data_IF_168472014659
#
_entry.id   IF_168472014659
#
_cell.length_a   1.000
_cell.length_b   1.000
_cell.length_c   1.000
_cell.angle_alpha   90.00
_cell.angle_beta   90.00
_cell.angle_gamma   90.00
#
_symmetry.space_group_name_H-M   'P 1'
#
loop_
_entity.id
_entity.type
_entity.pdbx_description
1 polymer ?
#
# COMPACT_ATOMS: atom_id res chain seq x y z
N UNK A 1 -8.91 47.96 9.58
CA UNK A 1 -8.90 46.03 10.71
C UNK A 1 -9.13 44.93 9.37
N UNK A 2 -8.07 44.39 9.27
CA UNK A 2 -8.40 43.38 8.29
C UNK A 2 -8.74 42.34 8.46
N UNK A 3 -10.14 41.75 8.62
CA UNK A 3 -10.17 39.89 9.61
C UNK A 3 -9.25 39.09 8.75
N UNK A 4 -8.50 38.57 9.22
CA UNK A 4 -7.64 37.14 8.76
C UNK A 4 -8.80 36.09 8.78
N UNK A 5 -9.37 35.62 7.72
CA UNK A 5 -10.41 34.46 7.12
C UNK A 5 -9.44 33.43 8.20
N UNK A 6 -9.66 33.05 9.77
CA UNK A 6 -9.05 31.62 10.45
C UNK A 6 -9.57 30.53 9.15
N UNK A 7 -7.85 30.10 8.98
CA UNK A 7 -7.88 28.94 8.12
C UNK A 7 -8.35 27.68 9.18
N UNK A 8 -9.61 27.38 9.29
CA UNK A 8 -9.85 25.76 9.53
C UNK A 8 -9.25 24.90 9.28
N UNK A 9 -8.24 24.06 9.74
CA UNK A 9 -7.55 22.59 8.97
C UNK A 9 -8.48 21.43 8.54
N UNK A 10 -7.93 21.18 7.34
CA UNK A 10 -8.37 20.06 6.48
C UNK A 10 -8.85 18.87 7.35
N UNK A 11 -9.75 18.76 8.04
CA UNK A 11 -9.98 17.98 8.30
C UNK A 11 -10.81 17.06 8.18
N UNK A 12 -10.69 16.21 7.00
CA UNK A 12 -11.24 14.61 6.10
C UNK A 12 -11.73 13.77 6.81
N UNK A 13 -13.05 13.62 6.70
CA UNK A 13 -13.28 12.17 7.57
C UNK A 13 -12.91 11.20 6.70
N UNK A 14 -12.25 10.00 7.16
CA UNK A 14 -11.81 8.95 7.05
C UNK A 14 -12.72 8.02 6.59
N UNK A 15 -12.21 7.23 5.28
CA UNK A 15 -13.59 6.36 4.47
C UNK A 15 -14.25 5.50 5.21
N UNK A 16 -13.86 5.34 6.81
CA UNK A 16 -14.91 4.63 7.70
C UNK A 16 -15.88 5.90 8.38
N UNK A 17 -15.47 7.28 8.31
CA UNK A 17 -16.49 8.01 9.32
C UNK A 17 -16.00 8.32 10.65
N UNK A 18 -15.04 7.03 11.62
CA UNK A 18 -15.30 7.42 12.86
C UNK A 18 -13.83 8.26 13.13
N UNK A 19 -13.37 8.31 12.34
CA UNK A 19 -12.35 9.17 12.43
C UNK A 19 -11.73 10.45 12.11
N UNK A 20 -11.33 11.77 12.02
CA UNK A 20 -10.75 12.40 11.00
C UNK A 20 -9.39 12.64 11.02
N UNK A 21 -9.07 12.66 9.36
CA UNK A 21 -8.01 12.76 9.09
C UNK A 21 -7.36 13.95 9.46
N UNK A 22 -6.22 13.96 9.70
CA UNK A 22 -4.95 15.28 10.55
C UNK A 22 -3.99 15.06 9.97
N UNK A 23 -2.98 15.63 8.84
CA UNK A 23 -2.10 15.92 8.02
C UNK A 23 -1.42 16.86 8.61
N UNK A 24 0.01 16.79 9.04
CA UNK A 24 0.97 17.35 9.86
C UNK A 24 2.41 16.79 8.76
N UNK A 25 2.35 17.71 7.66
CA UNK A 25 3.64 18.00 7.14
C UNK A 25 5.04 17.90 7.81
N UNK A 26 6.01 17.62 7.66
CA UNK A 26 7.11 17.81 8.55
C UNK A 26 7.62 19.05 8.32
N UNK A 27 7.23 19.69 7.04
CA UNK A 27 7.68 20.90 6.95
C UNK A 27 6.25 22.10 6.43
N UNK A 28 5.70 22.95 7.10
CA UNK A 28 4.45 23.00 7.04
C UNK A 28 3.89 23.79 5.57
N UNK A 29 2.86 23.82 4.60
CA UNK A 29 3.07 24.12 3.14
C UNK A 29 2.29 25.37 3.29
N UNK A 30 1.47 25.84 4.09
CA UNK A 30 0.78 26.95 4.69
C UNK A 30 0.92 27.56 6.02
N UNK A 31 0.16 28.70 6.17
CA UNK A 31 -0.43 28.96 7.85
C UNK A 31 -1.13 27.76 8.46
N UNK A 32 -0.81 27.59 9.81
CA UNK A 32 -2.04 25.94 9.89
C UNK A 32 -2.19 26.45 11.61
N UNK A 33 -3.49 26.13 11.85
CA UNK A 33 -3.82 26.12 13.59
C UNK A 33 -4.75 25.14 13.76
N UNK A 34 -4.33 24.81 14.84
CA UNK A 34 -5.27 23.54 15.15
C UNK A 34 -5.03 23.41 16.98
N UNK A 35 -6.82 23.59 17.10
CA UNK A 35 -6.88 23.76 18.51
C UNK A 35 -6.45 22.27 18.98
N UNK A 36 -5.77 22.42 19.82
CA UNK A 36 -5.60 21.31 21.03
C UNK A 36 -6.40 20.94 22.15
N UNK A 37 -6.26 20.63 23.27
CA UNK A 37 -7.30 20.22 24.27
C UNK A 37 -7.19 21.77 25.15
N UNK A 38 -7.93 22.28 26.15
CA UNK A 38 -8.09 23.37 26.84
C UNK A 38 -8.05 24.34 26.12
N UNK A 39 -7.90 24.54 25.07
CA UNK A 39 -8.80 26.14 24.48
C UNK A 39 -6.98 26.07 24.21
N UNK A 40 -6.08 25.27 23.79
CA UNK A 40 -4.87 25.88 23.12
C UNK A 40 -4.83 26.09 22.16
N UNK A 41 -4.49 26.87 21.18
CA UNK A 41 -4.31 26.71 19.81
C UNK A 41 -2.98 26.56 19.37
N UNK A 42 -2.59 25.51 18.62
CA UNK A 42 -0.83 25.65 18.29
C UNK A 42 -1.07 26.18 16.82
N UNK A 43 -0.08 27.25 16.30
CA UNK A 43 0.06 27.58 15.09
C UNK A 43 1.03 27.32 14.57
N UNK A 44 1.01 27.26 12.92
CA UNK A 44 2.56 26.96 12.42
C UNK A 44 2.00 27.74 11.32
N UNK A 45 3.95 28.82 10.89
CA UNK A 45 3.51 29.35 10.30
C UNK A 45 4.32 28.72 9.08
N UNK A 46 3.79 29.00 7.64
CA UNK A 46 4.72 28.37 6.39
C UNK A 46 6.26 28.26 6.43
N UNK A 47 6.28 27.21 5.99
CA UNK A 47 7.86 26.94 5.85
C UNK A 47 8.29 26.20 7.40
N UNK A 48 7.67 26.03 8.54
CA UNK A 48 8.20 25.97 9.84
C UNK A 48 7.85 24.17 10.14
N UNK A 49 9.17 23.72 10.24
CA UNK A 49 9.41 22.52 10.85
C UNK A 49 8.56 21.96 11.74
N UNK A 50 8.17 21.02 11.80
CA UNK A 50 7.31 20.23 12.85
C UNK A 50 7.92 20.10 14.21
N UNK A 51 9.21 18.93 13.90
CA UNK A 51 9.55 18.84 15.32
C UNK A 51 11.21 19.17 14.62
N UNK A 52 12.11 20.24 15.02
CA UNK A 52 13.04 20.90 14.56
C UNK A 52 14.05 20.44 15.51
N UNK A 53 13.65 19.64 16.96
CA UNK A 53 14.69 19.45 17.82
C UNK A 53 15.24 17.61 17.15
N UNK A 54 14.46 17.32 16.74
CA UNK A 54 14.44 16.24 15.88
C UNK A 54 15.50 16.16 14.85
N UNK A 55 14.23 16.24 13.72
CA UNK A 55 14.91 16.81 12.47
C UNK A 55 14.91 18.26 11.75
N UNK A 56 15.82 18.89 12.16
CA UNK A 56 16.26 20.05 11.76
C UNK A 56 15.73 20.24 10.15
N UNK A 57 15.91 21.81 9.63
CA UNK A 57 15.60 22.24 8.24
C UNK A 57 16.94 21.48 7.20
N UNK A 58 18.46 21.78 7.56
CA UNK A 58 19.10 20.90 7.43
C UNK A 58 19.12 19.75 7.39
N UNK A 59 18.80 18.76 8.27
CA UNK A 59 18.34 17.46 8.05
C UNK A 59 17.36 16.99 7.21
N UNK A 60 16.95 17.77 7.10
CA UNK A 60 15.06 17.46 6.00
C UNK A 60 15.91 18.00 4.33
N UNK A 61 16.48 19.30 4.48
CA UNK A 61 17.35 19.22 3.02
C UNK A 61 18.18 18.27 2.43
N UNK A 62 18.90 17.55 3.75
CA UNK A 62 19.78 16.84 2.87
C UNK A 62 18.99 15.09 2.61
N UNK A 63 17.90 14.89 3.52
CA UNK A 63 17.00 13.65 3.22
C UNK A 63 16.68 13.94 1.47
N UNK A 64 15.86 14.76 1.74
CA UNK A 64 15.09 15.62 0.59
C UNK A 64 15.90 15.05 -0.50
N UNK A 65 16.96 15.90 -0.75
CA UNK A 65 18.62 15.29 -1.74
C UNK A 65 18.45 13.59 -1.78
N UNK A 66 18.55 13.14 -0.95
CA UNK A 66 19.15 11.54 -0.91
C UNK A 66 18.40 10.83 -1.75
N UNK A 67 16.61 11.12 -1.12
CA UNK A 67 15.47 10.08 -1.22
C UNK A 67 14.94 10.85 -2.32
N UNK A 68 15.19 12.07 -2.96
CA UNK A 68 14.75 12.45 -4.61
C UNK A 68 12.92 13.37 -3.37
N UNK A 69 12.94 14.28 -4.59
CA UNK A 69 11.29 15.24 -4.05
C UNK A 69 10.07 13.95 -4.28
N UNK A 70 10.30 13.27 -4.90
CA UNK A 70 8.49 11.95 -5.03
C UNK A 70 8.60 11.96 -3.43
N UNK A 71 10.08 10.90 -2.99
CA UNK A 71 9.79 10.25 -2.19
C UNK A 71 9.51 11.18 -0.64
N UNK A 72 10.14 12.18 -0.62
CA UNK A 72 10.35 12.94 0.54
C UNK A 72 8.20 13.96 1.00
N UNK A 73 8.14 14.36 -0.73
CA UNK A 73 6.70 14.79 -0.62
C UNK A 73 6.08 13.83 -0.02
N UNK A 74 6.15 12.28 -0.33
CA UNK A 74 5.16 11.31 0.13
C UNK A 74 5.08 10.83 1.43
N UNK A 75 6.33 10.70 1.88
CA UNK A 75 6.78 10.44 3.35
C UNK A 75 6.84 11.51 4.12
N UNK A 76 7.21 12.67 4.05
CA UNK A 76 7.43 13.53 5.29
C UNK A 76 6.56 14.14 4.83
N UNK A 77 5.57 15.13 3.50
CA UNK A 77 4.53 15.89 3.36
C UNK A 77 3.61 15.60 3.28
N UNK A 78 3.56 14.13 3.72
CA UNK A 78 2.14 13.23 3.65
C UNK A 78 1.22 13.36 2.46
N UNK A 79 1.54 13.87 1.15
CA UNK A 79 1.46 13.87 -0.09
C UNK A 79 1.60 13.10 -1.19
N UNK A 80 0.57 12.24 -0.94
CA UNK A 80 0.80 11.11 -1.94
C UNK A 80 0.33 11.40 -3.41
N UNK A 81 -0.01 12.37 -3.37
CA UNK A 81 -0.80 13.02 -4.79
C UNK A 81 0.20 13.78 -5.74
N UNK A 82 0.92 14.24 -5.41
CA UNK A 82 1.63 15.85 -5.61
C UNK A 82 3.28 14.93 -6.39
N UNK A 83 3.46 14.09 -5.21
CA UNK A 83 4.92 12.92 -5.94
C UNK A 83 4.41 12.72 -7.06
N UNK A 84 5.03 12.44 -7.99
CA UNK A 84 5.16 11.84 -9.40
C UNK A 84 5.51 10.40 -8.97
N UNK A 85 5.62 9.78 -7.61
CA UNK A 85 5.44 8.23 -6.88
C UNK A 85 4.68 7.14 -7.21
N UNK A 86 4.42 7.32 -8.28
CA UNK A 86 3.22 5.85 -9.26
C UNK A 86 4.38 5.56 -9.41
N UNK A 87 4.79 4.72 -8.56
CA UNK A 87 6.01 3.64 -8.96
C UNK A 87 5.08 3.09 -9.83
N UNK A 88 3.63 3.14 -10.33
CA UNK A 88 3.38 2.00 -11.23
C UNK A 88 2.38 2.91 -12.29
N UNK A 89 2.64 2.94 -13.56
CA UNK A 89 1.95 3.74 -14.94
C UNK A 89 0.62 3.06 -14.66
N UNK A 90 -0.37 3.77 -14.43
CA UNK A 90 -1.76 2.55 -14.35
C UNK A 90 -2.29 3.21 -15.66
N UNK A 91 -1.80 4.05 -16.55
CA UNK A 91 -2.20 4.40 -18.06
C UNK A 91 -1.82 3.12 -18.65
N UNK A 92 -0.35 2.46 -18.16
CA UNK A 92 0.26 1.34 -18.85
C UNK A 92 -0.75 -0.28 -18.34
N UNK A 93 -1.88 -0.18 -17.64
CA UNK A 93 -2.29 -1.10 -16.86
C UNK A 93 -3.60 -1.31 -17.63
N UNK A 94 -3.89 -2.40 -18.22
CA UNK A 94 -5.03 -3.05 -19.21
C UNK A 94 -6.06 -3.69 -18.07
N UNK A 95 -6.80 -3.16 -18.20
CA UNK A 95 -8.17 -4.07 -17.59
C UNK A 95 -8.47 -4.95 -18.93
N UNK A 96 -8.64 -6.45 -18.88
CA UNK A 96 -9.10 -7.43 -20.07
C UNK A 96 -10.41 -8.07 -19.30
N UNK A 97 -11.55 -7.84 -19.96
CA UNK A 97 -12.89 -8.86 -19.90
C UNK A 97 -12.10 -10.51 -20.35
N UNK A 98 -11.76 -11.39 -20.03
CA UNK A 98 -11.30 -12.48 -19.68
C UNK A 98 -11.93 -13.27 -20.74
N UNK A 99 -13.29 -12.94 -20.90
CA UNK A 99 -14.21 -13.55 -22.09
C UNK A 99 -13.92 -12.84 -23.64
N UNK A 100 -13.28 -13.79 -24.53
CA UNK A 100 -12.81 -13.10 -25.59
C UNK A 100 -11.69 -12.56 -25.67
N UNK A 101 -10.57 -12.31 -24.66
CA UNK A 101 -9.14 -11.94 -24.75
C UNK A 101 -8.45 -12.48 -25.31
N UNK A 102 -8.51 -13.36 -26.19
CA UNK A 102 -7.79 -14.30 -26.83
C UNK A 102 -6.44 -14.49 -26.33
N UNK A 103 -6.37 -14.55 -24.80
CA UNK A 103 -5.04 -14.61 -24.17
C UNK A 103 -4.66 -16.76 -24.03
N UNK A 104 -3.67 -16.84 -24.71
CA UNK A 104 -3.20 -18.10 -24.88
C UNK A 104 -2.49 -19.26 -23.50
N UNK A 105 -2.78 -17.78 -22.16
CA UNK A 105 -1.86 -18.83 -21.81
C UNK A 105 -0.55 -19.75 -21.50
N UNK A 106 0.27 -20.12 -22.05
CA UNK A 106 1.59 -20.74 -22.48
C UNK A 106 2.16 -21.32 -21.16
N UNK A 107 2.27 -20.50 -20.37
CA UNK A 107 2.68 -20.56 -18.64
C UNK A 107 1.64 -20.04 -17.91
N UNK A 108 1.52 -20.08 -16.70
CA UNK A 108 0.55 -19.47 -15.28
C UNK A 108 2.02 -20.16 -14.39
N UNK A 109 2.16 -19.51 -13.66
CA UNK A 109 2.97 -18.83 -12.41
C UNK A 109 1.87 -18.52 -11.23
N UNK A 110 2.05 -19.26 -10.12
CA UNK A 110 1.17 -19.16 -8.53
C UNK A 110 2.18 -18.40 -7.63
N UNK A 111 1.67 -17.31 -7.13
CA UNK A 111 2.59 -16.59 -6.04
C UNK A 111 1.48 -16.34 -5.18
N UNK A 112 2.26 -17.44 -3.62
CA UNK A 112 1.23 -17.19 -2.07
C UNK A 112 2.48 -16.15 -1.19
N UNK A 113 1.33 -15.38 -0.82
CA UNK A 113 1.28 -14.61 0.43
C UNK A 113 0.79 -15.16 1.87
N UNK A 114 1.48 -15.94 2.47
CA UNK A 114 0.74 -16.96 3.55
C UNK A 114 1.32 -16.35 5.25
N UNK A 115 0.57 -14.99 5.28
CA UNK A 115 0.04 -14.78 6.65
C UNK A 115 -0.33 -15.83 7.44
N UNK A 116 0.17 -16.67 8.24
CA UNK A 116 -0.12 -17.54 8.87
C UNK A 116 -0.22 -17.55 10.31
N UNK A 117 -1.24 -17.01 10.96
CA UNK A 117 -1.84 -16.80 12.37
C UNK A 117 -2.64 -18.09 12.69
N UNK A 118 -2.21 -19.07 13.91
CA UNK A 118 -3.31 -19.65 14.24
C UNK A 118 -4.23 -18.90 15.48
N UNK A 119 -5.27 -19.23 14.75
CA UNK A 119 -6.49 -18.61 16.13
C UNK A 119 -7.80 -18.30 15.39
N UNK A 120 -8.42 -17.45 16.12
CA UNK A 120 -9.86 -16.98 15.89
C UNK A 120 -9.31 -15.62 14.62
N UNK A 121 -8.84 -15.17 14.78
CA UNK A 121 -8.35 -13.75 14.00
C UNK A 121 -6.99 -14.43 13.01
N UNK A 122 -7.65 -15.39 12.01
CA UNK A 122 -6.45 -15.70 11.09
C UNK A 122 -6.45 -14.23 10.29
N UNK A 123 -4.82 -14.26 9.77
CA UNK A 123 -4.53 -12.95 9.25
C UNK A 123 -5.31 -13.00 7.33
N UNK A 124 -5.52 -12.36 6.75
CA UNK A 124 -5.86 -12.62 5.29
C UNK A 124 -4.42 -13.23 4.61
N UNK A 125 -4.96 -14.16 3.52
CA UNK A 125 -3.65 -14.47 2.48
C UNK A 125 -4.37 -14.00 1.34
N UNK A 126 -3.05 -13.65 0.30
CA UNK A 126 -3.15 -13.47 -0.42
C UNK A 126 -2.48 -14.66 -1.81
N UNK A 127 -3.22 -14.64 -2.84
CA UNK A 127 -2.64 -15.60 -3.68
C UNK A 127 -3.23 -15.51 -5.25
N UNK A 128 -2.24 -14.65 -6.06
CA UNK A 128 -2.15 -14.47 -6.99
C UNK A 128 -1.59 -15.70 -8.50
N UNK A 129 -2.49 -15.58 -9.15
CA UNK A 129 -2.48 -16.33 -10.71
C UNK A 129 -1.91 -15.71 -11.85
N UNK A 130 -0.69 -15.47 -11.93
CA UNK A 130 -0.17 -15.17 -13.53
C UNK A 130 -0.12 -15.65 -14.54
N UNK A 131 -0.74 -15.50 -15.65
CA UNK A 131 -0.14 -15.88 -17.13
C UNK A 131 0.25 -15.05 -18.10
N UNK A 132 1.67 -15.65 -18.71
CA UNK A 132 2.41 -15.63 -19.57
C UNK A 132 1.69 -15.68 -20.95
N UNK A 133 1.60 -14.51 -21.65
CA UNK A 133 1.21 -14.02 -22.87
C UNK A 133 1.94 -13.62 -23.96
N UNK A 134 2.64 -14.19 -23.99
CA UNK A 134 4.09 -14.37 -24.99
C UNK A 134 4.99 -12.82 -25.32
N UNK A 135 4.13 -11.26 -24.58
CA UNK A 135 4.55 -10.29 -24.45
C UNK A 135 4.20 -9.56 -23.56
N UNK A 136 2.97 -10.74 -22.87
CA UNK A 136 2.83 -9.59 -21.17
C UNK A 136 2.24 -10.62 -20.49
N UNK A 137 2.46 -9.99 -18.87
CA UNK A 137 1.89 -10.56 -17.74
C UNK A 137 0.60 -10.45 -17.81
N UNK A 138 -0.29 -11.16 -17.04
CA UNK A 138 -1.89 -10.98 -17.04
C UNK A 138 -2.10 -11.62 -15.84
N UNK A 139 -2.66 -10.78 -14.99
CA UNK A 139 -3.47 -11.41 -13.63
C UNK A 139 -4.42 -11.73 -14.17
N UNK A 140 -4.88 -13.51 -13.31
CA UNK A 140 -5.85 -14.10 -14.12
C UNK A 140 -6.44 -14.26 -12.49
N UNK A 141 -6.46 -14.62 -11.78
CA UNK A 141 -6.69 -15.12 -10.25
C UNK A 141 -6.46 -14.26 -8.89
N UNK A 142 -7.24 -13.33 -8.48
CA UNK A 142 -6.58 -12.60 -7.29
C UNK A 142 -7.64 -13.44 -5.98
N UNK A 143 -7.15 -13.66 -5.16
CA UNK A 143 -7.75 -14.91 -4.42
C UNK A 143 -6.88 -14.08 -2.82
N UNK A 144 -8.08 -13.41 -1.89
CA UNK A 144 -7.84 -13.00 -0.54
C UNK A 144 -8.85 -13.45 0.58
N UNK A 145 -8.71 -14.40 1.17
CA UNK A 145 -8.98 -14.65 1.80
C UNK A 145 -8.62 -15.71 2.89
N UNK A 146 -9.27 -15.05 4.50
CA UNK A 146 -8.92 -15.85 5.89
C UNK A 146 -9.30 -17.58 5.96
N UNK A 147 -8.62 -18.18 6.31
CA UNK A 147 -7.93 -19.72 6.46
C UNK A 147 -7.36 -20.12 6.90
N UNK A 148 -7.67 -21.01 8.15
CA UNK A 148 -6.25 -21.85 8.97
C UNK A 148 -5.60 -22.53 7.81
N UNK A 149 -4.20 -22.89 8.36
CA UNK A 149 -3.24 -23.39 7.15
C UNK A 149 -3.89 -25.02 7.00
N UNK A 150 -4.67 -25.56 7.43
CA UNK A 150 -5.45 -26.41 6.70
C UNK A 150 -6.16 -26.29 5.22
N UNK A 151 -6.68 -25.18 5.96
CA UNK A 151 -8.21 -24.52 4.64
C UNK A 151 -7.00 -24.43 3.22
N UNK A 152 -5.77 -23.62 3.70
CA UNK A 152 -4.84 -23.01 3.02
C UNK A 152 -4.13 -24.21 1.76
N UNK A 153 -3.59 -25.35 2.49
CA UNK A 153 -3.28 -26.45 1.75
C UNK A 153 -4.41 -26.38 0.56
N UNK A 154 -5.61 -27.14 1.07
CA UNK A 154 -6.76 -27.54 0.09
C UNK A 154 -7.07 -26.62 -0.80
N UNK A 155 -7.03 -25.46 -0.41
CA UNK A 155 -7.80 -24.29 -1.25
C UNK A 155 -6.05 -24.13 -2.55
N UNK A 156 -4.97 -23.91 -1.77
CA UNK A 156 -3.94 -23.65 -2.71
C UNK A 156 -3.71 -25.32 -4.40
N UNK A 157 -4.22 -25.94 -3.47
CA UNK A 157 -4.08 -27.52 -4.34
C UNK A 157 -5.43 -26.69 -5.41
N UNK A 158 -6.61 -27.02 -4.86
CA UNK A 158 -7.67 -26.68 -5.74
C UNK A 158 -7.22 -25.53 -7.16
N UNK A 159 -6.59 -24.68 -6.57
CA UNK A 159 -6.32 -23.49 -7.42
C UNK A 159 -5.19 -23.92 -8.48
N UNK A 160 -3.88 -24.87 -8.13
CA UNK A 160 -3.39 -25.32 -8.80
C UNK A 160 -3.78 -26.26 -9.34
N UNK A 161 -5.33 -27.05 -9.43
CA UNK A 161 -5.36 -27.87 -10.41
C UNK A 161 -6.19 -27.31 -11.50
N UNK A 162 -6.57 -26.43 -10.71
CA UNK A 162 -7.80 -25.62 -12.13
C UNK A 162 -6.82 -24.56 -12.89
N UNK A 163 -5.83 -24.35 -12.79
CA UNK A 163 -4.82 -23.38 -13.65
C UNK A 163 -3.54 -24.08 -14.19
N UNK A 164 -2.90 -25.19 -13.41
CA UNK A 164 -2.08 -26.12 -13.69
C UNK A 164 -0.67 -25.16 -13.84
N UNK A 165 -0.38 -24.42 -12.77
CA UNK A 165 1.03 -24.11 -13.03
C UNK A 165 2.01 -24.57 -13.36
N UNK A 166 3.39 -23.36 -13.96
CA UNK A 166 4.09 -24.61 -14.46
C UNK A 166 5.21 -24.63 -12.91
N UNK A 167 4.70 -22.99 -12.12
CA UNK A 167 5.51 -22.42 -10.86
C UNK A 167 4.84 -22.10 -10.01
N UNK A 168 5.01 -22.91 -8.43
CA UNK A 168 4.42 -22.19 -7.25
C UNK A 168 5.21 -21.80 -6.78
N UNK A 169 5.03 -20.25 -6.23
CA UNK A 169 6.10 -19.59 -5.54
C UNK A 169 5.82 -19.13 -4.32
N UNK A 170 5.72 -19.56 -3.57
CA UNK A 170 5.65 -18.98 -2.00
C UNK A 170 6.43 -18.00 -1.23
N UNK A 171 6.09 -16.84 -0.37
CA UNK A 171 7.10 -16.27 0.50
C UNK A 171 7.74 -16.87 1.36
N UNK A 172 8.92 -16.46 2.03
CA UNK A 172 9.72 -16.88 3.27
C UNK A 172 9.31 -16.51 4.54
N UNK A 173 7.63 -16.89 4.63
CA UNK A 173 7.60 -15.95 5.49
C UNK A 173 7.55 -17.53 6.92
N UNK A 174 7.07 -17.16 8.05
CA UNK A 174 7.70 -18.65 9.01
C UNK A 174 6.95 -19.63 9.05
N UNK A 175 5.95 -19.99 8.12
CA UNK A 175 5.46 -21.32 7.58
C UNK A 175 5.70 -21.68 6.04
N UNK A 176 6.32 -20.81 5.52
CA UNK A 176 6.45 -20.77 4.00
C UNK A 176 7.18 -22.18 3.81
N UNK A 177 8.32 -22.41 3.95
CA UNK A 177 8.70 -23.61 4.10
C UNK A 177 7.95 -24.72 4.41
N UNK A 178 6.99 -24.82 4.91
CA UNK A 178 6.83 -26.19 5.59
C UNK A 178 5.18 -26.25 4.39
N UNK A 179 4.66 -25.14 4.25
CA UNK A 179 4.07 -24.95 3.04
C UNK A 179 4.90 -25.75 0.87
N UNK A 180 6.03 -25.19 1.12
CA UNK A 180 6.36 -25.59 -0.15
C UNK A 180 6.87 -26.90 0.18
N UNK A 181 7.34 -27.43 1.26
CA UNK A 181 7.28 -29.43 1.32
C UNK A 181 6.41 -30.29 1.08
N UNK A 182 5.04 -29.54 1.60
CA UNK A 182 3.83 -30.28 1.34
C UNK A 182 2.99 -30.36 -0.20
N UNK A 183 3.77 -29.13 -0.72
CA UNK A 183 3.21 -28.91 -2.43
C UNK A 183 3.83 -29.34 -3.90
N UNK A 184 5.11 -30.14 -3.05
CA UNK A 184 5.96 -31.22 -3.92
C UNK A 184 4.81 -32.47 -3.90
#
# INVERSE_FOLDING_TARGET
MTSRKRATPDLKPTGKGRFRHLNLPTIAEKEEQFRLYNNYNWTRSRGEVLAPSGEGQETLDNINADIGEAAFRTQYQQDHGSAGSVMLDFTKIAVLDYEGSGIRRPKTVQVWDTAVKDGPNCDFLAGITFAWDYEKWVVFDVITRRMNFGGLKTFARSTADKWKPVLVLVEDSANGSAFVHDMR
#
